data_IF_690480800711
#
_entry.id   IF_690480800711
#
_cell.length_a   1.000
_cell.length_b   1.000
_cell.length_c   1.000
_cell.angle_alpha   90.00
_cell.angle_beta   90.00
_cell.angle_gamma   90.00
#
_symmetry.space_group_name_H-M   'P 1'
#
loop_
_entity.id
_entity.type
_entity.pdbx_description
1 polymer ?
#
# COMPACT_ATOMS: atom_id res chain seq x y z
N UNK A 1 6.14 -3.61 -8.98
CA UNK A 1 5.46 -3.44 -8.01
C UNK A 1 4.79 -5.06 -7.97
N UNK A 2 4.10 -5.11 -9.23
CA UNK A 2 3.37 -6.48 -8.91
C UNK A 2 4.53 -7.81 -8.11
N UNK A 3 5.36 -7.96 -8.23
CA UNK A 3 6.23 -9.02 -8.08
C UNK A 3 6.63 -8.74 -6.52
N UNK A 4 6.57 -7.49 -6.09
CA UNK A 4 7.70 -7.25 -4.80
C UNK A 4 9.17 -7.07 -4.79
N UNK A 5 9.30 -6.70 -6.10
CA UNK A 5 11.07 -6.86 -6.48
C UNK A 5 12.01 -5.69 -5.45
N UNK A 6 12.07 -6.16 -4.37
CA UNK A 6 12.58 -5.35 -2.99
C UNK A 6 13.83 -4.75 -3.84
N UNK A 7 15.11 -5.45 -4.15
CA UNK A 7 15.99 -4.80 -5.23
C UNK A 7 15.97 -3.55 -6.13
N UNK A 8 14.69 -3.83 -6.59
CA UNK A 8 14.51 -2.49 -7.87
C UNK A 8 14.18 -1.18 -6.82
N UNK A 9 13.06 -1.29 -5.68
CA UNK A 9 12.73 -0.40 -4.70
C UNK A 9 14.22 0.05 -3.77
N UNK A 10 14.75 -0.49 -2.99
CA UNK A 10 16.19 -0.58 -3.09
C UNK A 10 17.02 0.39 -3.91
N UNK A 11 17.20 -0.06 -5.25
CA UNK A 11 18.49 1.18 -6.07
C UNK A 11 17.11 2.56 -6.17
N UNK A 12 15.83 2.08 -6.30
CA UNK A 12 14.87 3.46 -6.82
C UNK A 12 15.38 4.18 -5.48
N UNK A 13 15.25 4.01 -4.16
CA UNK A 13 15.83 4.70 -2.60
C UNK A 13 16.81 5.28 -2.75
N UNK A 14 17.86 4.55 -3.65
CA UNK A 14 19.25 5.21 -3.31
C UNK A 14 19.00 6.58 -4.11
N UNK A 15 18.98 6.20 -5.08
CA UNK A 15 18.49 7.60 -6.26
C UNK A 15 17.93 8.60 -6.01
N UNK A 16 16.68 8.24 -5.22
CA UNK A 16 16.00 9.73 -4.53
C UNK A 16 16.78 10.05 -3.01
N UNK A 17 18.01 9.70 -2.91
CA UNK A 17 18.69 9.69 -1.34
C UNK A 17 17.75 10.23 -0.48
N UNK A 18 18.50 9.89 1.15
CA UNK A 18 18.01 10.26 1.85
C UNK A 18 17.38 11.67 2.83
N UNK A 19 18.29 12.66 1.94
CA UNK A 19 17.30 14.08 2.51
C UNK A 19 15.76 13.91 1.68
N UNK A 20 15.50 13.83 0.37
CA UNK A 20 14.58 13.81 -0.42
C UNK A 20 13.76 12.90 0.10
N UNK A 21 14.06 11.84 0.58
CA UNK A 21 13.05 10.24 1.38
C UNK A 21 12.35 11.00 2.37
N UNK A 22 13.16 11.65 3.39
CA UNK A 22 12.77 12.56 4.53
C UNK A 22 12.18 13.46 4.65
N UNK A 23 12.04 14.26 3.20
CA UNK A 23 11.56 15.81 3.09
C UNK A 23 10.11 15.53 2.26
N UNK A 24 9.66 13.82 1.87
CA UNK A 24 8.41 13.85 1.09
C UNK A 24 8.16 12.76 2.01
N UNK A 25 8.28 12.07 2.64
CA UNK A 25 7.89 11.13 4.26
C UNK A 25 7.23 11.80 5.21
N UNK A 26 8.06 12.99 5.52
CA UNK A 26 7.43 14.06 6.11
C UNK A 26 6.10 14.74 5.77
N UNK A 27 6.15 15.42 4.51
CA UNK A 27 5.41 16.07 3.71
C UNK A 27 4.04 15.56 3.51
N UNK A 28 4.26 14.00 3.33
CA UNK A 28 2.78 12.85 3.33
C UNK A 28 2.64 12.63 4.83
N UNK A 29 2.87 13.19 6.09
CA UNK A 29 3.00 12.65 7.15
C UNK A 29 2.94 11.04 7.18
N UNK A 30 3.61 9.97 7.02
CA UNK A 30 3.88 8.73 6.88
C UNK A 30 4.18 8.27 8.11
N UNK A 31 3.54 8.28 8.95
CA UNK A 31 3.22 7.13 10.34
C UNK A 31 4.12 7.93 10.89
N UNK A 32 5.31 6.99 11.57
CA UNK A 32 6.31 6.96 12.91
C UNK A 32 7.32 8.67 12.37
N UNK A 33 7.53 8.61 10.89
CA UNK A 33 8.04 9.37 9.50
C UNK A 33 9.57 9.04 9.94
N UNK A 34 10.01 7.62 10.79
CA UNK A 34 11.69 7.36 11.02
C UNK A 34 12.21 6.49 9.73
N UNK A 35 13.25 7.17 9.59
CA UNK A 35 14.08 6.43 8.09
C UNK A 35 15.40 6.13 8.62
N UNK A 36 15.69 6.83 9.45
CA UNK A 36 16.67 6.16 10.53
C UNK A 36 18.08 5.04 10.12
N UNK A 37 16.78 4.21 9.95
CA UNK A 37 16.73 2.69 9.30
C UNK A 37 18.03 1.96 8.34
N UNK A 38 18.21 3.09 7.53
CA UNK A 38 18.87 3.03 5.99
C UNK A 38 17.84 3.11 5.06
N UNK A 39 18.45 4.25 4.09
CA UNK A 39 17.99 4.63 3.09
C UNK A 39 17.38 3.62 2.07
N UNK A 40 17.53 2.28 2.01
CA UNK A 40 17.37 1.29 1.40
C UNK A 40 16.74 0.06 1.81
N UNK A 41 16.39 0.28 3.18
CA UNK A 41 16.05 -0.73 4.15
C UNK A 41 15.02 -0.20 5.45
N UNK A 42 14.75 0.94 5.68
CA UNK A 42 14.11 1.30 6.53
C UNK A 42 12.42 1.32 6.79
N UNK A 43 12.14 0.96 5.41
CA UNK A 43 10.38 0.09 5.60
C UNK A 43 11.32 -1.25 5.23
N UNK A 44 11.71 -2.13 5.70
CA UNK A 44 11.71 -3.74 5.94
C UNK A 44 12.02 -4.34 6.90
N UNK A 45 11.05 -4.23 8.03
CA UNK A 45 10.92 -4.60 9.08
C UNK A 45 11.99 -3.95 10.50
N UNK A 46 11.66 -2.56 9.84
CA UNK A 46 13.33 -1.78 10.39
C UNK A 46 12.54 -0.44 11.14
N UNK A 47 13.02 0.85 11.11
CA UNK A 47 12.58 2.20 11.73
C UNK A 47 10.91 2.52 11.79
N UNK A 48 11.08 2.44 10.18
CA UNK A 48 9.43 2.87 9.46
C UNK A 48 8.21 2.00 10.38
N UNK A 49 7.58 2.70 10.78
CA UNK A 49 6.17 2.21 11.56
C UNK A 49 5.26 3.08 11.21
N UNK A 50 3.83 2.41 11.06
CA UNK A 50 2.78 2.60 10.42
C UNK A 50 1.56 1.93 10.80
N UNK A 51 0.47 2.68 11.17
CA UNK A 51 -0.72 1.84 11.74
C UNK A 51 -1.82 1.24 10.46
N UNK A 52 -2.70 0.41 10.88
CA UNK A 52 -3.56 0.13 9.77
C UNK A 52 -4.39 1.06 9.26
N UNK A 53 -4.79 2.49 10.35
CA UNK A 53 -5.86 3.02 10.18
C UNK A 53 -5.01 4.47 9.29
N UNK A 54 -3.73 4.36 9.94
CA UNK A 54 -2.93 5.52 9.04
C UNK A 54 -2.73 5.14 7.62
N UNK A 55 -2.39 3.46 7.13
CA UNK A 55 -2.20 3.08 5.93
C UNK A 55 -3.62 3.21 5.13
N UNK A 56 -4.79 3.57 5.52
CA UNK A 56 -5.96 3.37 5.35
C UNK A 56 -6.31 5.23 4.89
N UNK A 57 -6.12 6.05 5.50
CA UNK A 57 -6.02 7.47 5.33
C UNK A 57 -5.09 7.96 4.66
N UNK A 58 -3.94 7.02 4.27
CA UNK A 58 -2.80 7.72 3.24
C UNK A 58 -3.45 7.35 1.96
N UNK A 59 -4.03 5.94 1.95
CA UNK A 59 -4.69 5.15 0.50
C UNK A 59 -6.09 6.26 0.20
N UNK A 60 -6.68 6.85 1.20
CA UNK A 60 -8.13 7.65 1.13
C UNK A 60 -7.44 8.69 0.12
N UNK A 61 -5.96 9.79 0.95
CA UNK A 61 -5.69 10.61 0.26
C UNK A 61 -5.28 10.32 -1.01
N UNK A 62 -4.98 9.07 -1.34
CA UNK A 62 -4.26 8.77 -2.84
C UNK A 62 -5.70 8.51 -4.02
N UNK A 63 -6.57 8.14 -3.85
CA UNK A 63 -8.24 8.14 -4.13
C UNK A 63 -8.20 9.30 -4.38
N UNK A 64 -8.33 10.18 -3.53
CA UNK A 64 -9.16 11.57 -3.82
C UNK A 64 -8.15 12.52 -4.40
N UNK A 65 -7.03 11.55 -4.89
CA UNK A 65 -5.99 12.29 -5.99
C UNK A 65 -5.43 14.06 -4.58
N UNK A 66 -5.45 14.18 -3.35
CA UNK A 66 -5.61 14.96 -2.08
C UNK A 66 -3.68 14.94 -1.74
N UNK A 67 -2.86 13.86 -2.35
CA UNK A 67 -1.72 13.62 -1.70
C UNK A 67 -0.34 15.21 -2.50
N UNK A 68 0.31 15.23 -1.96
CA UNK A 68 0.98 16.63 -3.14
C UNK A 68 2.29 16.10 -3.87
N UNK A 69 1.34 15.64 -4.75
CA UNK A 69 2.00 15.22 -5.74
C UNK A 69 1.58 15.51 -7.15
N UNK A 70 1.70 15.35 -8.59
CA UNK A 70 0.63 15.52 -9.40
C UNK A 70 0.05 14.45 -9.84
N UNK A 71 -0.76 14.77 -10.59
CA UNK A 71 -1.97 14.24 -10.43
C UNK A 71 -1.48 12.87 -11.33
N UNK A 72 -1.23 12.90 -12.28
CA UNK A 72 -0.50 12.28 -13.51
C UNK A 72 0.29 11.15 -12.65
N UNK A 73 1.17 11.57 -11.64
CA UNK A 73 1.96 10.69 -11.10
C UNK A 73 1.47 9.25 -10.27
N UNK A 74 -0.30 10.48 -9.63
CA UNK A 74 -0.81 9.65 -8.62
C UNK A 74 -2.11 8.61 -9.72
N UNK A 75 -2.45 8.98 -10.64
CA UNK A 75 -2.72 7.80 -11.66
C UNK A 75 -1.81 6.65 -11.98
N UNK A 76 -0.69 7.31 -12.48
CA UNK A 76 0.63 6.20 -12.48
C UNK A 76 0.21 5.00 -11.46
N UNK A 77 0.70 5.35 -10.34
CA UNK A 77 0.73 4.54 -8.93
C UNK A 77 -0.54 3.58 -8.87
N UNK A 78 -1.94 4.53 -8.73
CA UNK A 78 -3.15 3.64 -9.02
C UNK A 78 -3.32 2.89 -10.20
N UNK A 79 -2.59 2.97 -11.18
CA UNK A 79 -2.93 1.95 -12.30
C UNK A 79 -1.81 0.78 -12.20
N UNK A 80 -0.76 0.55 -11.86
CA UNK A 80 0.79 0.02 -10.93
C UNK A 80 0.11 -0.92 -9.76
N UNK A 81 -1.25 -0.68 -9.53
CA UNK A 81 -1.35 -1.19 -8.25
C UNK A 81 -3.00 -2.05 -8.60
N UNK A 82 -3.35 -2.28 -10.12
CA UNK A 82 -3.99 -2.68 -10.28
C UNK A 82 -3.49 -4.73 -9.87
N UNK A 83 -4.54 -5.16 -9.14
CA UNK A 83 -4.22 -6.48 -8.69
C UNK A 83 -5.20 -7.57 -9.20
N UNK A 84 -6.12 -7.07 -9.01
CA UNK A 84 -7.76 -8.04 -10.12
C UNK A 84 -8.77 -6.39 -10.95
N UNK A 85 -9.12 -7.19 -11.85
CA UNK A 85 -9.48 -6.13 -12.98
C UNK A 85 -11.08 -7.23 -13.42
N UNK A 86 -11.75 -7.12 -13.25
CA UNK A 86 -13.38 -7.54 -13.38
C UNK A 86 -14.72 -6.93 -14.50
N UNK A 87 -15.49 -7.18 -14.62
CA UNK A 87 -16.65 -6.45 -15.47
C UNK A 87 -17.57 -5.41 -14.49
N UNK A 88 -17.21 -5.65 -13.15
CA UNK A 88 -18.27 -5.31 -11.75
C UNK A 88 -16.92 -4.65 -10.89
N UNK A 89 -16.01 -4.73 -10.80
CA UNK A 89 -14.83 -3.95 -9.85
C UNK A 89 -13.68 -4.06 -10.51
N UNK A 90 -12.88 -3.08 -9.89
CA UNK A 90 -11.48 -3.21 -9.70
C UNK A 90 -10.82 -2.80 -8.64
N UNK A 91 -9.55 -4.19 -8.44
CA UNK A 91 -8.97 -3.94 -7.22
C UNK A 91 -7.55 -3.66 -7.14
N UNK A 92 -7.36 -2.51 -6.60
CA UNK A 92 -6.11 -1.93 -6.60
C UNK A 92 -5.06 -2.23 -4.87
N UNK A 93 -4.19 -3.09 -5.03
CA UNK A 93 -3.97 -3.52 -4.05
C UNK A 93 -2.26 -4.13 -3.96
N UNK A 94 -1.94 -3.69 -2.56
CA UNK A 94 -0.45 -4.05 -2.15
C UNK A 94 0.04 -4.97 -0.98
N UNK A 95 0.61 -6.09 -1.36
CA UNK A 95 0.92 -7.28 0.14
C UNK A 95 2.17 -6.43 0.58
N UNK A 96 2.36 -7.05 1.59
CA UNK A 96 3.26 -6.75 2.37
C UNK A 96 3.93 -7.94 3.22
N UNK A 97 5.24 -8.10 3.30
CA UNK A 97 5.39 -9.89 4.37
C UNK A 97 6.73 -9.55 4.84
N UNK A 98 6.60 -9.44 6.50
CA UNK A 98 8.31 -9.95 7.00
C UNK A 98 8.79 -11.07 6.58
N UNK A 99 9.53 -11.63 5.77
CA UNK A 99 10.18 -12.37 5.13
C UNK A 99 11.15 -13.19 6.12
N UNK A 100 11.49 -12.38 7.29
CA UNK A 100 12.19 -12.88 8.18
C UNK A 100 11.47 -14.31 8.72
N UNK A 101 10.66 -14.08 9.23
CA UNK A 101 9.71 -15.11 10.04
C UNK A 101 8.43 -15.35 9.40
N UNK A 102 7.87 -15.04 8.69
CA UNK A 102 6.33 -14.79 7.54
C UNK A 102 5.49 -14.19 9.28
N UNK A 103 5.93 -13.51 9.86
CA UNK A 103 4.84 -13.47 11.20
C UNK A 103 4.14 -12.06 11.41
N UNK A 104 3.89 -11.40 10.23
CA UNK A 104 3.63 -9.58 9.61
C UNK A 104 3.46 -9.90 8.17
N UNK A 105 2.12 -9.53 8.42
CA UNK A 105 1.30 -9.17 6.82
C UNK A 105 0.55 -8.10 6.25
N UNK A 106 0.71 -7.67 5.30
CA UNK A 106 -0.16 -6.86 5.00
C UNK A 106 -0.96 -6.49 3.64
N UNK A 107 -2.25 -6.41 3.35
CA UNK A 107 -2.99 -6.08 2.42
C UNK A 107 -3.59 -4.78 2.61
N UNK A 108 -3.33 -3.79 1.83
CA UNK A 108 -3.55 -2.76 1.65
C UNK A 108 -4.08 -1.94 0.23
N UNK A 109 -4.82 -1.29 0.35
CA UNK A 109 -5.67 -0.99 -1.14
C UNK A 109 -7.28 -0.28 -0.93
N UNK A 110 -7.83 -0.04 -2.43
CA UNK A 110 -9.14 -0.07 -2.42
C UNK A 110 -9.43 -0.78 -3.93
N UNK A 111 -10.85 -0.71 -3.52
CA UNK A 111 -11.79 -1.32 -4.55
C UNK A 111 -12.54 -0.11 -5.37
N UNK A 112 -12.62 0.06 -6.47
CA UNK A 112 -13.52 0.59 -7.17
C UNK A 112 -14.55 -0.37 -8.11
N UNK A 113 -16.00 0.16 -7.39
CA UNK A 113 -17.20 -0.40 -7.99
C UNK A 113 -17.91 -0.26 -8.89
N UNK A 114 -18.73 -0.98 -10.35
CA UNK A 114 -19.31 -0.57 -11.45
C UNK A 114 -20.66 0.81 -10.65
N UNK A 115 -20.71 0.56 -8.98
CA UNK A 115 -21.69 1.63 -8.88
C UNK A 115 -20.64 3.12 -8.48
N UNK A 116 -19.52 3.00 -9.06
CA UNK A 116 -18.86 4.13 -8.54
C UNK A 116 -18.41 4.28 -6.92
N UNK A 117 -19.10 3.66 -6.35
CA UNK A 117 -18.31 3.96 -5.05
C UNK A 117 -17.07 2.78 -5.00
N UNK A 118 -15.87 3.65 -4.02
CA UNK A 118 -14.71 3.52 -3.67
C UNK A 118 -14.32 3.13 -2.10
N UNK A 119 -13.92 1.50 -2.04
CA UNK A 119 -13.92 1.33 -0.82
C UNK A 119 -12.46 1.15 -0.55
N UNK A 120 -11.83 1.95 0.62
CA UNK A 120 -10.29 1.97 1.11
C UNK A 120 -10.14 0.52 1.92
N UNK A 121 -9.12 -0.25 2.14
CA UNK A 121 -9.22 -1.12 3.10
C UNK A 121 -7.67 -1.38 3.33
N UNK A 122 -7.29 -1.65 4.98
CA UNK A 122 -6.10 -2.12 5.37
C UNK A 122 -6.08 -3.07 6.26
N UNK A 123 -5.49 -4.29 5.89
CA UNK A 123 -5.69 -5.57 6.84
C UNK A 123 -3.94 -5.49 7.08
N UNK A 124 -4.22 -5.94 8.38
CA UNK A 124 -2.94 -6.23 9.19
C UNK A 124 -2.73 -7.55 10.08
N UNK A 125 -2.16 -8.35 9.62
CA UNK A 125 -2.09 -9.59 10.20
C UNK A 125 -1.18 -10.35 10.75
N UNK A 126 -1.25 -11.49 12.38
CA UNK A 126 0.00 -12.23 12.00
C UNK A 126 0.26 -13.35 11.37
N UNK A 127 0.67 -13.02 10.21
CA UNK A 127 0.96 -14.16 9.19
C UNK A 127 1.20 -13.51 8.03
N UNK A 128 1.01 -14.09 6.47
CA UNK A 128 1.57 -13.65 5.67
C UNK A 128 0.82 -12.45 4.95
N UNK A 129 1.54 -11.88 4.11
CA UNK A 129 0.59 -10.90 2.99
C UNK A 129 -0.53 -11.43 1.97
N UNK A 130 -0.06 -13.17 1.73
CA UNK A 130 -1.20 -13.56 0.94
C UNK A 130 -2.25 -13.96 1.81
N UNK A 131 -2.09 -14.37 3.00
CA UNK A 131 -3.35 -14.62 4.32
C UNK A 131 -3.84 -13.64 4.19
N UNK A 132 -3.11 -12.26 4.52
CA UNK A 132 -3.70 -10.71 4.77
C UNK A 132 -4.91 -10.52 3.51
N UNK A 133 -4.45 -10.72 1.85
CA UNK A 133 -5.13 -10.42 0.74
C UNK A 133 -6.37 -11.69 1.30
N UNK A 134 -6.36 -12.51 1.07
CA UNK A 134 -7.05 -14.12 1.19
C UNK A 134 -8.16 -13.48 2.06
N UNK A 135 -8.02 -12.84 3.27
CA UNK A 135 -8.93 -12.52 4.55
C UNK A 135 -9.52 -11.22 4.20
N UNK A 136 -8.70 -10.24 3.47
CA UNK A 136 -9.53 -9.08 2.96
C UNK A 136 -10.29 -9.71 1.92
N UNK A 137 -10.38 -10.14 0.96
CA UNK A 137 -11.71 -10.04 -0.28
C UNK A 137 -12.42 -11.23 0.31
N UNK A 138 -12.32 -12.18 1.03
CA UNK A 138 -13.13 -12.76 1.85
C UNK A 138 -14.60 -11.88 2.36
N UNK A 139 -13.38 -11.07 3.20
CA UNK A 139 -14.58 -9.92 3.83
C UNK A 139 -15.36 -8.93 3.24
N UNK A 140 -14.83 -8.54 2.03
CA UNK A 140 -15.30 -7.59 0.65
C UNK A 140 -16.61 -8.58 0.30
N UNK A 141 -16.09 -9.66 -0.15
CA UNK A 141 -17.33 -10.67 -0.50
C UNK A 141 -18.53 -10.55 0.40
N UNK A 142 -18.00 -10.98 1.77
CA UNK A 142 -18.85 -11.16 2.86
C UNK A 142 -19.87 -10.17 3.30
N UNK A 143 -19.34 -8.96 2.97
CA UNK A 143 -19.89 -7.06 2.73
C UNK A 143 -20.70 -6.62 1.40
N UNK A 144 -20.62 -8.09 0.98
CA UNK A 144 -21.29 -7.88 -0.32
C UNK A 144 -20.72 -6.48 -1.47
N UNK A 145 -19.41 -6.11 -1.35
CA UNK A 145 -18.66 -5.51 -1.75
C UNK A 145 -18.41 -5.83 -3.24
N UNK A 146 -17.91 -6.94 -3.23
CA UNK A 146 -17.52 -7.61 -4.36
C UNK A 146 -18.58 -8.69 -4.43
N UNK A 147 -19.05 -8.32 -5.91
CA UNK A 147 -20.30 -9.51 -6.13
C UNK A 147 -19.70 -10.16 -7.16
N UNK A 148 -19.69 -11.36 -7.44
CA UNK A 148 -19.53 -12.14 -8.06
C UNK A 148 -20.49 -12.65 -9.45
#
# INVERSE_FOLDING_TARGET
MRDSAIWYYQAMARDIGQEQMQKYVNRIDYGNRDISGGIDTFWLNSSLKISAVEQADFIEKLVKENLPFQKRTMKTVKRIMIDDEQDEYTIHGKTGSRLSDMGLGWYVGYVETDKKDTWVFATNVAGSGAFAKQLTLTTLEKMKILNH
#
